data_IF_714068555573
#
_entry.id   IF_714068555573
#
_cell.length_a   1.000
_cell.length_b   1.000
_cell.length_c   1.000
_cell.angle_alpha   90.00
_cell.angle_beta   90.00
_cell.angle_gamma   90.00
#
_symmetry.space_group_name_H-M   'P 1'
#
loop_
_entity.id
_entity.type
_entity.pdbx_description
1 polymer ?
#
# COMPACT_ATOMS: atom_id res chain seq x y z
N UNK A 1 -13.04 27.82 -0.82
CA UNK A 1 -12.30 26.24 -1.44
C UNK A 1 -12.66 25.76 -2.36
N UNK A 2 -12.26 26.37 -3.86
CA UNK A 2 -12.94 25.58 -4.66
C UNK A 2 -12.41 23.88 -5.11
N UNK A 3 -12.61 22.73 -4.51
CA UNK A 3 -12.19 21.67 -4.84
C UNK A 3 -12.88 21.38 -5.86
N UNK A 4 -12.33 21.12 -7.43
CA UNK A 4 -12.65 20.40 -7.94
C UNK A 4 -12.08 19.09 -8.43
N UNK A 5 -13.46 18.54 -8.19
CA UNK A 5 -13.21 17.00 -8.07
C UNK A 5 -13.68 16.82 -9.77
N UNK A 6 -12.65 16.61 -10.18
CA UNK A 6 -12.28 16.56 -12.01
C UNK A 6 -12.79 15.00 -12.20
N UNK A 7 -14.28 14.96 -12.78
CA UNK A 7 -14.46 13.84 -13.46
C UNK A 7 -14.05 13.69 -14.81
N UNK A 8 -13.80 14.99 -15.25
CA UNK A 8 -13.61 14.79 -16.66
C UNK A 8 -11.91 15.11 -17.18
N UNK A 9 -11.59 13.76 -16.62
CA UNK A 9 -9.72 13.99 -17.26
C UNK A 9 -9.80 12.85 -18.40
N UNK A 10 -10.86 12.76 -19.26
CA UNK A 10 -10.56 12.09 -20.75
C UNK A 10 -9.55 13.23 -21.69
N UNK A 11 -10.16 14.43 -21.28
CA UNK A 11 -9.58 15.62 -22.61
C UNK A 11 -8.05 15.64 -21.96
N UNK A 12 -7.64 15.79 -20.70
CA UNK A 12 -5.99 15.89 -20.45
C UNK A 12 -5.71 14.42 -20.82
N UNK A 13 -6.38 13.45 -20.79
CA UNK A 13 -5.90 11.95 -21.32
C UNK A 13 -5.23 12.01 -22.82
N UNK A 14 -6.24 12.59 -23.75
CA UNK A 14 -5.78 12.96 -24.53
C UNK A 14 -4.97 13.89 -25.07
N UNK A 15 -4.24 15.02 -24.60
CA UNK A 15 -3.32 15.50 -24.30
C UNK A 15 -1.96 15.44 -23.54
N UNK A 16 -2.23 14.64 -22.48
CA UNK A 16 -1.29 14.24 -22.13
C UNK A 16 -0.38 12.84 -21.97
N UNK A 17 -1.39 11.68 -21.58
CA UNK A 17 -1.47 10.65 -21.44
C UNK A 17 -1.09 10.51 -23.08
N UNK A 18 -1.19 10.48 -24.17
CA UNK A 18 -0.39 9.65 -25.18
C UNK A 18 1.19 10.11 -25.00
N UNK A 19 1.85 10.89 -24.10
CA UNK A 19 3.32 10.89 -23.66
C UNK A 19 4.01 10.88 -22.10
N UNK A 20 2.82 10.39 -21.52
CA UNK A 20 3.40 10.07 -19.79
C UNK A 20 3.27 8.32 -19.90
N UNK A 21 4.49 8.32 -19.03
CA UNK A 21 4.80 6.69 -18.93
C UNK A 21 4.19 6.10 -17.75
N UNK A 22 4.07 7.24 -16.65
CA UNK A 22 3.91 6.96 -15.65
C UNK A 22 3.09 8.09 -14.84
N UNK A 23 2.21 7.34 -13.53
CA UNK A 23 0.82 7.66 -13.40
C UNK A 23 1.43 9.08 -12.16
N UNK A 24 2.53 8.79 -11.71
CA UNK A 24 2.39 10.25 -10.60
C UNK A 24 2.94 11.34 -11.81
N UNK A 25 3.52 11.12 -12.55
CA UNK A 25 3.82 12.40 -13.33
C UNK A 25 2.57 12.75 -14.07
N UNK A 26 1.25 12.23 -14.63
CA UNK A 26 0.33 12.67 -15.11
C UNK A 26 -0.43 13.28 -14.15
N UNK A 27 -0.54 12.72 -12.09
CA UNK A 27 -0.71 13.69 -11.48
C UNK A 27 -0.34 15.04 -11.27
N UNK A 28 1.05 14.90 -11.93
CA UNK A 28 2.20 16.06 -11.74
C UNK A 28 1.25 16.97 -12.76
N UNK A 29 1.42 16.88 -14.12
CA UNK A 29 1.09 18.08 -14.85
C UNK A 29 -0.64 18.38 -14.99
N UNK A 30 -1.40 17.52 -14.27
CA UNK A 30 -2.74 18.00 -13.95
C UNK A 30 -2.32 19.40 -12.35
N UNK A 31 -1.91 19.00 -12.09
CA UNK A 31 -1.21 19.82 -10.43
C UNK A 31 -0.89 20.98 -11.55
N UNK A 32 0.14 21.29 -12.15
CA UNK A 32 0.84 22.33 -12.91
C UNK A 32 -0.54 22.81 -14.17
N UNK A 33 -0.88 22.04 -15.02
CA UNK A 33 -1.75 22.64 -15.65
C UNK A 33 -2.75 23.71 -15.17
N UNK A 34 -3.52 23.28 -14.28
CA UNK A 34 -4.30 24.37 -13.30
C UNK A 34 -3.97 25.28 -12.69
N UNK A 35 -2.69 25.53 -11.78
CA UNK A 35 -2.19 26.63 -11.06
C UNK A 35 -1.62 27.00 -12.08
N UNK A 36 -1.22 27.05 -13.55
CA UNK A 36 -0.63 27.84 -14.43
C UNK A 36 -1.87 28.56 -15.07
N UNK A 37 -2.39 27.85 -15.48
CA UNK A 37 -3.60 28.07 -16.44
C UNK A 37 -4.49 29.32 -15.89
N UNK A 38 -5.13 28.62 -14.25
CA UNK A 38 -6.16 29.84 -13.58
C UNK A 38 -5.30 30.51 -12.40
N UNK A 39 -5.05 32.15 -12.51
CA UNK A 39 -4.29 32.69 -11.33
C UNK A 39 -5.23 33.06 -10.16
N UNK A 40 -6.73 32.49 -10.10
CA UNK A 40 -7.59 32.92 -9.16
C UNK A 40 -7.31 31.57 -8.19
N UNK A 41 -6.62 29.97 -8.73
CA UNK A 41 -6.50 29.03 -8.12
C UNK A 41 -5.76 28.96 -6.85
N UNK A 42 -6.27 28.58 -5.23
CA UNK A 42 -5.02 28.76 -4.51
C UNK A 42 -4.63 27.35 -3.98
N UNK A 43 -5.19 26.13 -4.60
CA UNK A 43 -4.77 25.03 -4.36
C UNK A 43 -5.36 23.82 -5.11
N UNK A 44 -4.18 23.05 -5.56
CA UNK A 44 -5.04 21.80 -6.26
C UNK A 44 -4.85 20.55 -6.01
N UNK A 45 -5.28 19.46 -5.45
CA UNK A 45 -5.14 18.12 -5.04
C UNK A 45 -5.41 17.42 -6.40
N UNK A 46 -4.72 16.14 -6.92
CA UNK A 46 -4.84 15.08 -7.83
C UNK A 46 -4.88 13.86 -7.35
N UNK A 47 -5.86 13.16 -7.38
CA UNK A 47 -6.02 11.63 -6.84
C UNK A 47 -6.29 11.20 -8.13
N UNK A 48 -4.75 9.83 -8.57
CA UNK A 48 -5.29 8.96 -9.93
C UNK A 48 -4.99 7.53 -9.83
N UNK A 49 -5.63 6.69 -9.99
CA UNK A 49 -5.31 5.43 -9.63
C UNK A 49 -5.01 4.74 -10.55
N UNK A 50 -4.57 3.44 -10.98
CA UNK A 50 -4.17 2.97 -12.16
C UNK A 50 -5.57 1.18 -11.68
N UNK A 51 -5.78 0.71 -13.08
CA UNK A 51 -6.70 -0.27 -13.00
C UNK A 51 -5.59 -1.39 -13.57
N UNK A 52 -5.89 -2.07 -12.50
CA UNK A 52 -4.46 -3.26 -12.59
C UNK A 52 -4.60 -4.45 -13.88
N UNK A 53 -4.79 -3.36 -15.53
CA UNK A 53 -4.47 -4.64 -16.27
C UNK A 53 -3.40 -5.32 -16.27
N UNK A 54 -3.60 -6.56 -16.42
CA UNK A 54 -2.28 -7.68 -16.44
C UNK A 54 -2.73 -8.27 -17.91
N UNK A 55 -2.08 -8.05 -18.71
CA UNK A 55 -2.09 -9.45 -20.17
C UNK A 55 -1.88 -10.51 -19.80
N UNK A 56 -3.39 -11.07 -20.83
CA UNK A 56 -3.69 -12.69 -21.12
C UNK A 56 -2.66 -13.18 -21.52
N UNK A 57 -2.34 -14.18 -20.21
CA UNK A 57 -1.06 -15.79 -21.22
C UNK A 57 -1.89 -16.64 -21.27
N UNK A 58 -1.68 -17.44 -22.33
CA UNK A 58 -2.18 -18.76 -22.60
C UNK A 58 -0.95 -19.38 -22.80
N UNK A 59 -0.85 -20.82 -22.03
CA UNK A 59 0.40 -21.92 -22.43
C UNK A 59 1.71 -21.48 -22.39
N UNK A 60 1.88 -20.40 -21.44
CA UNK A 60 3.06 -19.16 -21.36
C UNK A 60 3.01 -18.29 -22.30
N UNK A 61 2.04 -18.36 -23.84
CA UNK A 61 2.12 -16.86 -24.33
C UNK A 61 1.75 -15.94 -24.34
N UNK A 62 2.02 -14.70 -24.25
CA UNK A 62 1.00 -13.20 -23.67
C UNK A 62 0.25 -13.29 -24.91
N UNK A 63 -1.38 -13.33 -24.69
CA UNK A 63 -1.93 -12.46 -26.11
C UNK A 63 -2.10 -11.41 -26.46
N UNK A 64 -2.00 -11.27 -27.50
CA UNK A 64 -1.35 -9.88 -28.17
C UNK A 64 -2.43 -8.65 -27.79
N UNK A 65 -3.76 -8.84 -27.51
CA UNK A 65 -4.50 -7.95 -27.41
C UNK A 65 -5.47 -7.93 -26.13
N UNK A 66 -5.17 -9.29 -25.63
CA UNK A 66 -6.26 -8.85 -24.87
C UNK A 66 -5.49 -9.25 -23.19
N UNK A 67 -6.40 -8.81 -22.18
CA UNK A 67 -5.87 -8.43 -20.67
C UNK A 67 -7.10 -8.68 -19.89
N UNK A 68 -6.59 -8.96 -18.22
CA UNK A 68 -7.29 -9.35 -17.48
C UNK A 68 -6.82 -8.56 -16.08
N UNK A 69 -8.13 -7.98 -15.51
CA UNK A 69 -7.63 -7.25 -14.81
C UNK A 69 -7.31 -7.73 -12.65
N UNK A 70 -6.60 -7.95 -12.37
CA UNK A 70 -5.99 -8.96 -11.29
C UNK A 70 -5.61 -7.76 -10.36
N UNK A 71 -6.65 -7.72 -9.23
CA UNK A 71 -5.97 -6.74 -7.58
C UNK A 71 -5.27 -7.34 -7.30
N UNK A 72 -3.76 -7.63 -7.39
CA UNK A 72 -2.76 -7.37 -6.57
C UNK A 72 -2.22 -6.75 -5.78
N UNK A 73 -2.65 -5.26 -5.56
CA UNK A 73 -2.25 -4.63 -4.80
C UNK A 73 -2.13 -3.08 -6.05
N UNK A 74 -3.66 -2.40 -5.84
CA UNK A 74 -3.62 -0.95 -6.42
C UNK A 74 -2.87 -0.23 -6.42
N UNK A 75 -1.99 0.34 -7.23
CA UNK A 75 -1.32 1.73 -7.59
C UNK A 75 -2.02 2.99 -7.70
N UNK A 76 -1.83 3.69 -6.67
CA UNK A 76 -2.29 5.28 -6.60
C UNK A 76 -1.21 5.95 -6.18
N UNK A 77 -1.58 7.63 -6.90
CA UNK A 77 -0.66 8.39 -6.13
C UNK A 77 -1.43 9.98 -6.16
N UNK A 78 -1.10 10.94 -5.58
CA UNK A 78 -1.67 12.18 -5.28
C UNK A 78 -0.85 12.95 -5.57
N UNK A 79 -0.53 14.35 -6.50
CA UNK A 79 -0.32 15.53 -6.66
C UNK A 79 -0.89 16.59 -5.81
N UNK A 80 -0.13 17.39 -4.63
CA UNK A 80 -0.62 18.55 -4.18
C UNK A 80 0.30 19.58 -3.98
N UNK A 81 -0.73 20.70 -4.37
CA UNK A 81 0.12 22.15 -4.57
C UNK A 81 -0.78 23.11 -4.13
N UNK A 82 -0.30 24.47 -3.39
CA UNK A 82 -0.92 25.33 -2.67
C UNK A 82 -0.11 26.28 -4.21
N UNK A 83 -1.37 27.63 -3.81
CA UNK A 83 -0.34 28.62 -4.51
C UNK A 83 1.14 29.03 -4.25
N UNK A 84 1.93 29.59 -4.96
CA UNK A 84 3.49 29.76 -4.32
C UNK A 84 4.08 28.39 -3.19
N UNK A 85 3.38 27.29 -2.87
CA UNK A 85 3.93 26.24 -2.20
C UNK A 85 4.40 25.14 -2.98
N UNK A 86 5.30 24.28 -2.76
CA UNK A 86 6.08 23.45 -2.91
C UNK A 86 5.06 22.16 -3.81
N UNK A 87 5.29 21.81 -4.60
CA UNK A 87 4.71 20.52 -5.53
C UNK A 87 4.97 19.31 -4.80
N UNK A 88 3.84 18.66 -4.03
CA UNK A 88 4.12 17.59 -2.96
C UNK A 88 3.23 16.38 -3.84
N UNK A 89 3.88 15.56 -3.90
CA UNK A 89 3.90 13.77 -4.67
C UNK A 89 3.70 13.10 -3.57
N UNK A 90 2.76 12.35 -3.81
CA UNK A 90 2.44 11.18 -2.73
C UNK A 90 1.59 9.90 -3.86
N UNK A 91 2.39 8.16 -3.48
CA UNK A 91 2.34 7.41 -4.22
C UNK A 91 2.01 6.04 -3.70
N UNK A 92 0.96 5.41 -3.26
CA UNK A 92 1.15 4.17 -2.93
C UNK A 92 0.70 3.16 -2.98
N UNK A 93 -0.15 1.88 -2.44
CA UNK A 93 -0.60 0.33 -3.07
C UNK A 93 -1.94 0.42 -2.07
N UNK A 94 -2.96 0.23 -2.49
CA UNK A 94 -3.99 0.04 -1.84
C UNK A 94 -4.59 -1.56 -2.08
N UNK A 95 -5.71 -2.00 -1.39
CA UNK A 95 -6.53 -3.22 -1.87
C UNK A 95 -5.34 -4.31 -2.10
N UNK A 96 -4.40 -4.29 -1.12
CA UNK A 96 -3.16 -5.19 -1.49
C UNK A 96 -3.68 -6.18 -0.41
N UNK A 97 -4.22 -7.43 -0.73
CA UNK A 97 -4.46 -8.33 0.33
C UNK A 97 -3.69 -9.68 0.70
N UNK A 98 -3.26 -9.92 1.89
CA UNK A 98 -2.30 -10.50 2.22
C UNK A 98 -2.55 -11.94 3.34
N UNK A 99 -1.82 -13.20 2.80
CA UNK A 99 -2.63 -14.33 4.31
C UNK A 99 -1.54 -14.79 4.08
N UNK A 100 -0.87 -15.48 5.56
CA UNK A 100 -0.37 -16.41 5.86
C UNK A 100 -0.89 -17.45 6.75
N UNK A 101 -1.00 -19.03 6.64
CA UNK A 101 -1.73 -19.82 7.43
C UNK A 101 -0.97 -19.95 8.83
N UNK A 102 0.23 -20.06 8.44
CA UNK A 102 0.93 -20.38 10.04
C UNK A 102 2.16 -18.91 10.21
N UNK A 103 3.18 -19.71 11.11
CA UNK A 103 4.30 -18.45 11.58
C UNK A 103 3.60 -16.87 11.92
N UNK A 104 2.49 -17.46 12.50
CA UNK A 104 2.29 -15.88 13.46
C UNK A 104 1.60 -16.30 14.64
N UNK A 105 2.15 -15.18 15.51
CA UNK A 105 1.46 -15.35 16.72
C UNK A 105 0.73 -14.40 17.39
N UNK A 106 0.03 -14.34 18.92
CA UNK A 106 -0.41 -13.20 19.36
C UNK A 106 -0.43 -13.61 20.57
N UNK A 107 0.66 -13.48 21.81
CA UNK A 107 0.94 -13.42 22.83
C UNK A 107 1.41 -12.55 23.69
N UNK A 108 1.38 -12.61 25.08
CA UNK A 108 1.82 -11.89 26.40
C UNK A 108 1.27 -10.56 26.14
N UNK A 109 -0.26 -10.17 25.74
CA UNK A 109 -0.88 -8.96 25.38
C UNK A 109 -1.28 -8.76 27.26
N UNK A 110 -1.66 -7.78 27.41
CA UNK A 110 -2.63 -6.76 28.82
C UNK A 110 -3.28 -7.85 29.04
N UNK A 111 -3.84 -8.42 30.07
CA UNK A 111 -4.92 -9.21 30.46
C UNK A 111 -6.34 -8.39 31.54
N UNK A 112 -7.14 -8.03 31.09
CA UNK A 112 -8.21 -7.51 32.03
C UNK A 112 -9.45 -8.06 32.22
N UNK A 113 -10.80 -7.97 33.34
CA UNK A 113 -11.43 -8.18 32.87
C UNK A 113 -12.56 -7.88 32.11
N UNK A 114 -11.76 -7.95 30.81
CA UNK A 114 -12.88 -7.33 29.30
C UNK A 114 -12.20 -8.43 28.82
N UNK A 115 -10.59 -8.74 29.04
CA UNK A 115 -10.15 -9.73 28.29
C UNK A 115 -10.51 -11.49 27.87
N UNK A 116 -11.50 -11.86 26.91
CA UNK A 116 -11.67 -12.89 26.31
C UNK A 116 -11.21 -13.56 25.49
N UNK A 117 -9.85 -13.00 25.19
CA UNK A 117 -9.31 -13.48 23.81
C UNK A 117 -7.97 -14.27 24.24
N UNK A 118 -8.30 -15.64 23.72
CA UNK A 118 -6.81 -16.57 24.20
C UNK A 118 -5.88 -16.07 23.43
N UNK A 119 -4.77 -16.76 23.91
CA UNK A 119 -3.65 -16.48 23.40
C UNK A 119 -3.01 -17.69 22.45
N UNK A 120 -2.55 -17.47 21.31
CA UNK A 120 -2.17 -18.15 20.40
C UNK A 120 -0.63 -17.97 19.81
N UNK A 121 0.25 -19.17 19.80
CA UNK A 121 1.31 -19.13 19.36
C UNK A 121 1.53 -19.35 17.69
N UNK A 122 0.23 -19.90 17.67
CA UNK A 122 0.11 -20.21 15.75
C UNK A 122 -1.15 -19.38 15.95
N UNK A 123 -1.48 -19.58 14.59
CA UNK A 123 -2.64 -18.42 13.65
C UNK A 123 -2.47 -18.24 12.40
N UNK A 124 -3.50 -18.04 11.55
CA UNK A 124 -4.00 -16.95 10.31
C UNK A 124 -3.61 -15.97 10.46
N UNK A 125 -2.80 -15.22 9.92
CA UNK A 125 -2.53 -14.01 9.72
C UNK A 125 -3.17 -13.23 8.37
N UNK A 126 -4.46 -13.03 8.31
CA UNK A 126 -4.86 -12.23 6.78
C UNK A 126 -5.49 -10.93 7.08
N UNK A 127 -4.76 -9.80 6.02
CA UNK A 127 -5.26 -8.47 6.07
C UNK A 127 -5.01 -7.69 4.79
N UNK A 128 -5.59 -6.26 4.85
CA UNK A 128 -5.77 -5.94 3.54
C UNK A 128 -4.61 -4.73 4.06
N UNK A 129 -3.86 -4.27 3.47
CA UNK A 129 -2.76 -3.35 3.18
C UNK A 129 -3.30 -1.99 2.44
N UNK A 130 -3.00 -0.73 3.06
CA UNK A 130 -2.83 0.66 2.45
C UNK A 130 -1.49 1.11 2.87
N UNK A 131 -0.83 1.12 1.92
CA UNK A 131 0.77 2.09 1.82
C UNK A 131 0.08 3.23 0.85
N UNK A 132 0.65 4.19 1.58
CA UNK A 132 1.55 5.37 1.11
C UNK A 132 2.57 6.37 1.49
N UNK A 133 3.46 6.73 0.48
CA UNK A 133 4.55 7.72 0.77
C UNK A 133 4.67 8.70 -0.16
N UNK A 134 5.44 9.70 0.84
CA UNK A 134 5.40 10.57 -0.15
C UNK A 134 7.05 10.52 -0.48
N UNK A 135 7.13 11.72 -1.86
CA UNK A 135 8.53 11.61 -2.57
C UNK A 135 9.38 12.50 -1.72
N UNK A 136 8.30 13.49 -0.69
CA UNK A 136 8.86 15.18 -0.50
C UNK A 136 8.84 16.22 -2.02
N UNK A 137 10.21 16.92 -1.54
CA UNK A 137 10.74 17.86 -2.65
C UNK A 137 11.67 17.05 -3.27
N UNK A 138 11.12 16.74 -4.38
CA UNK A 138 12.29 16.27 -5.29
C UNK A 138 11.61 15.93 -6.87
N UNK A 139 12.68 16.01 -8.12
CA UNK A 139 12.16 16.22 -9.22
C UNK A 139 12.85 15.14 -9.72
N UNK A 140 12.48 14.36 -10.55
CA UNK A 140 12.93 13.54 -11.07
C UNK A 140 13.34 12.32 -10.46
N UNK A 141 12.37 11.79 -9.70
CA UNK A 141 12.15 9.71 -9.62
C UNK A 141 12.05 9.11 -10.62
N UNK A 142 12.66 7.58 -10.65
CA UNK A 142 11.73 6.87 -11.15
C UNK A 142 10.41 6.62 -10.13
N UNK A 143 9.44 6.21 -10.60
CA UNK A 143 8.56 6.34 -9.66
C UNK A 143 7.84 4.56 -10.06
N UNK A 144 8.32 4.35 -11.03
CA UNK A 144 7.74 2.48 -11.42
C UNK A 144 9.15 1.82 -10.00
N UNK A 145 10.12 2.32 -10.65
CA UNK A 145 11.18 1.32 -9.83
C UNK A 145 11.09 1.88 -8.48
N UNK A 146 10.56 2.81 -8.01
CA UNK A 146 10.42 2.63 -6.47
C UNK A 146 9.03 2.13 -5.93
N UNK A 147 7.97 2.48 -6.92
CA UNK A 147 7.08 1.37 -6.71
C UNK A 147 6.94 0.52 -6.15
N UNK A 148 7.49 -0.59 -7.02
CA UNK A 148 7.71 -1.85 -7.50
C UNK A 148 9.26 -2.59 -6.31
N UNK A 149 10.02 -1.91 -5.81
CA UNK A 149 11.15 -1.79 -4.66
C UNK A 149 9.80 -2.17 -3.24
N UNK A 150 9.26 -0.99 -3.11
CA UNK A 150 8.31 -1.20 -2.19
C UNK A 150 7.39 -2.22 -1.52
N UNK A 151 6.53 -2.52 -3.14
CA UNK A 151 6.20 -3.95 -3.01
C UNK A 151 6.84 -5.01 -2.79
N UNK A 152 8.05 -5.09 -3.53
CA UNK A 152 8.55 -6.48 -3.07
C UNK A 152 9.37 -6.54 -1.72
N UNK A 153 9.47 -4.99 -1.14
CA UNK A 153 10.05 -5.31 0.59
C UNK A 153 8.67 -5.02 1.71
N UNK A 154 7.18 -5.28 0.94
CA UNK A 154 6.06 -5.34 1.39
C UNK A 154 5.87 -7.01 2.01
N UNK A 155 6.26 -7.29 0.40
CA UNK A 155 6.10 -8.94 0.16
C UNK A 155 6.43 -9.55 0.89
N UNK A 156 8.12 -9.32 1.12
CA UNK A 156 9.45 -10.12 1.34
C UNK A 156 9.07 -10.15 3.17
N UNK A 157 9.17 -8.93 3.50
CA UNK A 157 8.47 -8.94 5.38
C UNK A 157 7.49 -9.12 5.99
N UNK A 158 6.64 -9.58 4.71
CA UNK A 158 5.14 -9.91 5.11
C UNK A 158 5.63 -11.61 5.48
N UNK A 159 6.14 -12.28 4.12
CA UNK A 159 6.38 -13.95 3.73
C UNK A 159 7.88 -14.38 4.35
N UNK A 160 8.40 -13.41 4.17
CA UNK A 160 9.88 -14.42 4.61
C UNK A 160 10.11 -15.22 3.38
N UNK A 161 11.25 -15.85 3.55
CA UNK A 161 11.87 -17.00 2.56
C UNK A 161 11.23 -17.70 2.51
N UNK A 162 10.91 -18.12 1.16
CA UNK A 162 9.55 -19.27 0.93
C UNK A 162 9.71 -20.47 1.02
N UNK A 163 10.73 -20.67 1.90
CA UNK A 163 11.22 -21.99 2.12
C UNK A 163 10.57 -22.53 4.03
N UNK A 164 10.61 -21.41 4.97
CA UNK A 164 10.53 -21.70 5.77
C UNK A 164 9.93 -20.69 6.91
N UNK A 165 9.53 -19.52 6.36
CA UNK A 165 8.95 -18.11 5.83
C UNK A 165 9.84 -17.44 7.16
N UNK A 166 8.79 -16.67 7.89
CA UNK A 166 8.99 -15.62 8.70
C UNK A 166 8.02 -15.92 10.24
N UNK A 167 8.41 -15.71 11.50
CA UNK A 167 7.45 -16.02 12.71
C UNK A 167 7.57 -14.57 12.91
N UNK A 168 6.01 -14.07 13.03
CA UNK A 168 5.29 -12.85 13.52
C UNK A 168 4.79 -13.07 14.57
N UNK A 169 5.27 -12.58 15.54
CA UNK A 169 4.56 -12.57 17.35
C UNK A 169 3.49 -11.23 17.57
N UNK A 170 3.47 -10.16 16.27
CA UNK A 170 2.38 -9.60 16.49
C UNK A 170 2.42 -9.09 15.20
N UNK A 171 1.08 -8.47 14.86
CA UNK A 171 0.68 -7.48 13.11
C UNK A 171 2.06 -6.28 13.00
N UNK A 172 1.61 -5.68 14.53
CA UNK A 172 2.62 -4.73 15.03
C UNK A 172 3.81 -4.26 14.68
N UNK A 173 4.57 -6.16 14.58
CA UNK A 173 5.85 -5.80 14.26
C UNK A 173 6.21 -6.20 12.96
N UNK A 174 5.35 -6.85 12.71
CA UNK A 174 5.23 -7.06 10.96
C UNK A 174 5.25 -5.54 10.24
N UNK A 175 4.53 -4.80 10.50
CA UNK A 175 4.36 -3.43 10.11
C UNK A 175 5.96 -2.47 10.00
N UNK A 176 6.53 -2.79 11.07
CA UNK A 176 7.27 -2.18 11.90
C UNK A 176 8.41 -2.63 10.61
N UNK A 177 8.49 -4.28 11.11
CA UNK A 177 9.60 -4.52 9.93
C UNK A 177 9.55 -4.42 8.40
N UNK A 178 8.25 -4.51 8.14
CA UNK A 178 8.21 -3.57 6.41
C UNK A 178 8.40 -2.42 6.41
N UNK A 179 7.93 -1.37 7.11
CA UNK A 179 9.01 -0.06 7.21
C UNK A 179 10.31 0.30 7.05
N UNK A 180 10.97 -1.16 8.47
CA UNK A 180 12.36 -0.60 8.15
C UNK A 180 12.97 -0.99 7.02
N UNK A 181 12.48 -2.51 6.68
CA UNK A 181 13.04 -2.77 4.95
C UNK A 181 12.97 -1.85 4.27
N UNK A 182 11.72 -1.51 3.98
CA UNK A 182 11.53 -0.49 2.85
C UNK A 182 12.66 0.71 2.99
N UNK A 183 12.72 1.15 4.39
CA UNK A 183 13.72 2.40 4.83
C UNK A 183 15.14 1.96 4.58
N UNK A 184 15.32 0.66 4.53
CA UNK A 184 16.92 0.36 4.74
C UNK A 184 17.05 0.44 2.81
N UNK A 185 15.91 -0.20 2.38
CA UNK A 185 16.55 -0.46 0.53
C UNK A 185 16.17 1.24 -0.23
N UNK A 186 16.05 2.25 0.71
CA UNK A 186 15.50 2.94 -0.11
C UNK A 186 16.75 4.05 0.17
N UNK A 187 17.69 4.06 1.22
CA UNK A 187 18.35 4.80 2.10
C UNK A 187 19.51 5.52 1.02
N UNK A 188 19.27 4.81 -0.89
CA UNK A 188 20.30 5.31 -1.25
C UNK A 188 19.35 7.17 -2.01
N UNK A 189 17.87 6.87 -2.02
CA UNK A 189 17.46 8.36 -2.42
C UNK A 189 17.95 9.28 -1.43
N UNK A 190 18.17 10.71 -1.90
CA UNK A 190 18.10 11.93 -0.76
C UNK A 190 16.76 11.68 0.37
N UNK A 191 17.20 10.74 1.19
CA UNK A 191 15.66 10.74 1.60
C UNK A 191 15.60 11.68 3.03
N UNK A 192 15.34 12.85 2.77
CA UNK A 192 15.19 13.44 4.32
C UNK A 192 13.17 13.47 4.44
N UNK A 193 12.42 12.57 3.81
CA UNK A 193 11.62 12.76 4.08
C UNK A 193 10.53 12.16 3.46
N UNK A 194 10.62 10.53 3.21
CA UNK A 194 9.76 9.41 2.83
C UNK A 194 9.22 8.99 3.92
N UNK A 195 8.00 9.94 4.05
CA UNK A 195 7.23 9.64 5.07
C UNK A 195 5.97 8.47 4.43
N UNK A 196 5.90 7.12 5.16
CA UNK A 196 5.77 5.91 5.46
C UNK A 196 4.27 5.71 5.94
N UNK A 197 3.15 6.27 5.55
CA UNK A 197 1.83 6.13 6.17
C UNK A 197 0.88 5.22 5.25
N UNK A 198 1.10 3.93 6.53
CA UNK A 198 0.31 2.60 6.33
C UNK A 198 -0.96 2.94 7.45
N UNK A 199 -2.00 2.09 6.56
CA UNK A 199 -3.38 2.00 7.39
C UNK A 199 -3.82 0.56 7.32
N UNK A 200 -3.76 -0.29 7.65
CA UNK A 200 -3.82 -1.94 7.36
C UNK A 200 -5.46 -2.13 8.49
N UNK A 201 -6.52 -3.03 7.66
CA UNK A 201 -7.73 -3.47 7.74
C UNK A 201 -7.26 -4.90 8.41
N UNK A 202 -6.98 -5.26 9.57
CA UNK A 202 -6.69 -6.06 9.99
C UNK A 202 -8.15 -7.30 10.08
N UNK A 203 -8.12 -8.68 9.17
CA UNK A 203 -9.23 -9.10 8.99
C UNK A 203 -8.28 -10.59 10.03
N UNK A 204 -8.66 -10.59 10.78
CA UNK A 204 -8.02 -11.51 11.53
C UNK A 204 -9.41 -12.88 11.60
N UNK A 205 -8.80 -14.33 10.92
CA UNK A 205 -9.96 -14.97 11.36
C UNK A 205 -9.28 -15.65 12.70
N UNK A 206 -9.70 -14.88 13.67
CA UNK A 206 -10.12 -15.46 14.87
C UNK A 206 -11.02 -17.11 14.88
N UNK A 207 -11.59 -17.34 14.52
CA UNK A 207 -12.56 -18.38 13.56
C UNK A 207 -11.50 -19.39 14.13
N UNK A 208 -11.73 -20.32 15.72
CA UNK A 208 -11.71 -21.66 15.87
C UNK A 208 -11.55 -22.60 14.76
N UNK A 209 -10.27 -22.26 13.66
CA UNK A 209 -10.29 -23.68 12.67
C UNK A 209 -8.79 -23.86 12.65
N UNK A 210 -8.65 -25.15 12.94
CA UNK A 210 -7.18 -25.47 13.35
C UNK A 210 -6.35 -25.26 12.28
N UNK A 211 -5.11 -25.36 12.27
CA UNK A 211 -4.23 -25.24 11.41
C UNK A 211 -4.25 -26.47 10.56
N UNK A 212 -4.65 -26.49 9.55
CA UNK A 212 -4.87 -27.96 8.70
C UNK A 212 -3.15 -27.86 7.92
N UNK A 213 -2.90 -29.17 8.26
CA UNK A 213 -1.94 -29.34 7.57
C UNK A 213 -1.72 -28.72 5.98
N UNK A 214 -0.40 -28.23 6.02
CA UNK A 214 0.47 -28.09 4.53
C UNK A 214 0.13 -28.87 3.40
N UNK A 215 0.00 -30.06 3.59
CA UNK A 215 -0.02 -31.06 2.52
C UNK A 215 -1.12 -31.03 1.34
N UNK A 216 -2.44 -30.81 1.58
CA UNK A 216 -3.10 -30.04 0.39
C UNK A 216 -2.96 -28.62 -0.34
N UNK A 217 -2.53 -28.59 -1.40
CA UNK A 217 -2.37 -26.92 -2.30
C UNK A 217 -4.14 -26.98 -2.37
N UNK A 218 -5.17 -26.66 -1.08
CA UNK A 218 -6.17 -25.80 -1.45
C UNK A 218 -5.98 -24.94 -0.31
N UNK A 219 -6.06 -23.76 -0.88
CA UNK A 219 -6.56 -22.83 0.45
C UNK A 219 -7.87 -22.91 0.88
N UNK A 220 -8.22 -23.00 1.91
CA UNK A 220 -9.77 -22.96 2.06
C UNK A 220 -10.81 -21.83 1.66
N UNK A 221 -11.83 -22.16 1.52
CA UNK A 221 -12.71 -20.64 0.94
C UNK A 221 -13.22 -20.24 2.38
N UNK A 222 -12.27 -19.01 2.84
CA UNK A 222 -12.72 -18.42 3.72
C UNK A 222 -13.62 -17.01 3.36
N UNK A 223 -14.77 -17.17 4.23
CA UNK A 223 -15.33 -15.38 4.07
C UNK A 223 -14.57 -14.61 4.75
N UNK A 224 -14.13 -12.96 4.05
CA UNK A 224 -13.42 -12.42 4.96
C UNK A 224 -13.98 -11.69 6.18
N UNK A 225 -13.96 -12.24 7.16
CA UNK A 225 -14.65 -12.14 8.67
C UNK A 225 -15.01 -10.92 8.79
N UNK A 226 -15.81 -10.14 9.83
CA UNK A 226 -15.57 -8.99 10.02
C UNK A 226 -14.25 -8.26 10.49
N UNK A 227 -13.93 -7.12 9.59
CA UNK A 227 -12.54 -6.51 10.15
C UNK A 227 -12.49 -6.03 11.36
N UNK A 228 -11.17 -6.86 12.28
CA UNK A 228 -10.42 -6.34 13.81
C UNK A 228 -9.88 -5.48 13.64
N UNK A 229 -9.75 -4.85 14.42
CA UNK A 229 -9.31 -3.57 15.00
C UNK A 229 -8.51 -2.76 13.83
N UNK A 230 -8.69 -1.25 13.37
CA UNK A 230 -7.51 -0.78 12.12
C UNK A 230 -6.14 -0.42 13.20
N UNK A 231 -5.16 -1.32 12.41
CA UNK A 231 -3.86 -0.47 12.64
C UNK A 231 -3.35 0.61 11.70
N UNK A 232 -3.17 1.70 12.40
CA UNK A 232 -2.34 3.03 11.69
C UNK A 232 -1.08 3.31 11.88
N UNK A 233 0.30 3.34 11.48
CA UNK A 233 1.49 3.99 11.55
C UNK A 233 1.83 5.04 10.73
N UNK A 234 2.61 5.98 11.00
CA UNK A 234 3.52 6.98 10.51
C UNK A 234 5.13 6.63 10.89
N UNK A 235 5.51 7.04 9.47
CA UNK A 235 7.22 6.99 9.66
C UNK A 235 7.87 7.61 9.08
N UNK A 236 9.01 8.48 9.43
CA UNK A 236 9.55 9.21 8.95
C UNK A 236 11.28 9.06 9.09
N UNK A 237 11.91 9.27 8.12
CA UNK A 237 13.31 8.85 8.58
C UNK A 237 13.86 9.86 9.83
N UNK A 238 13.20 10.90 10.39
CA UNK A 238 13.66 11.34 11.59
C UNK A 238 13.03 10.90 12.51
N UNK A 239 11.77 10.07 12.28
CA UNK A 239 11.02 9.76 13.45
C UNK A 239 9.67 8.42 13.45
N UNK A 240 9.47 7.63 14.23
CA UNK A 240 9.12 6.75 14.83
C UNK A 240 7.53 6.80 14.76
N UNK A 241 6.73 7.22 14.91
CA UNK A 241 4.97 7.29 15.49
C UNK A 241 4.23 6.16 15.11
N UNK A 242 4.33 5.46 16.10
CA UNK A 242 3.39 4.64 15.92
C UNK A 242 2.01 5.00 16.76
N UNK A 243 0.50 4.51 16.08
CA UNK A 243 -0.80 5.35 16.87
C UNK A 243 -1.49 4.19 16.60
N UNK A 244 -1.82 3.19 17.77
CA UNK A 244 -3.34 2.47 18.00
C UNK A 244 -4.23 3.48 17.94
N UNK A 245 -5.20 3.07 17.00
CA UNK A 245 -7.02 3.60 16.72
C UNK A 245 -7.42 2.32 16.97
N UNK A 246 -7.32 2.21 18.10
CA UNK A 246 -8.84 1.18 18.52
C UNK A 246 -10.20 2.11 17.97
N UNK A 247 -11.02 1.52 17.25
CA UNK A 247 -12.39 1.75 16.82
C UNK A 247 -13.46 1.03 17.79
#
# INVERSE_FOLDING_TARGET
MFSLQIKDIEVLNCEYGKNTINLEQFAIDICNHFMTTFCQVAYVKTYVQEVPWQRLHEDGVPHIHSFICVPDGIRFCEAEQCRNGPLVVFAGIKDLKLMKTTQSGFEGFYKNEHTTLPERHDRILCGELFCKWSYGECKDFDFDCIWKKIRECILEAFAGPPDCGEYSPSYQKTVNCIQMLVLSRLLWLPARKIGLFHRWSIVCLCSSLPPKSCDSATVPSYPFPPSGGHYRSTFTCDNVSIYHCCS
#
